data_IF_279632429084
#
_entry.id   IF_279632429084
#
_cell.length_a   1.000
_cell.length_b   1.000
_cell.length_c   1.000
_cell.angle_alpha   90.00
_cell.angle_beta   90.00
_cell.angle_gamma   90.00
#
_symmetry.space_group_name_H-M   'P 1'
#
loop_
_entity.id
_entity.type
_entity.pdbx_description
1 polymer ?
#
# COMPACT_ATOMS: atom_id res chain seq x y z
N UNK A 1 45.36 -40.76 -28.68
CA UNK A 1 44.58 -39.44 -28.76
C UNK A 1 43.19 -39.23 -28.71
N UNK A 2 42.40 -40.01 -28.08
CA UNK A 2 40.75 -40.18 -28.38
C UNK A 2 40.15 -38.50 -27.78
N UNK A 3 39.93 -37.82 -29.00
CA UNK A 3 39.09 -36.12 -28.51
C UNK A 3 37.85 -36.52 -27.39
N UNK A 4 37.53 -35.71 -26.64
CA UNK A 4 36.44 -35.79 -25.58
C UNK A 4 35.30 -35.70 -26.38
N UNK A 5 34.11 -36.32 -26.73
CA UNK A 5 32.82 -35.93 -27.52
C UNK A 5 32.19 -35.09 -26.60
N UNK A 6 31.61 -34.06 -27.22
CA UNK A 6 30.66 -33.05 -26.26
C UNK A 6 29.68 -33.16 -25.76
N UNK A 7 29.48 -33.63 -24.08
CA UNK A 7 28.26 -33.72 -23.76
C UNK A 7 27.42 -32.68 -24.19
N UNK A 8 26.32 -32.90 -24.37
CA UNK A 8 25.24 -32.09 -24.75
C UNK A 8 24.98 -31.58 -22.96
N UNK A 9 24.72 -30.52 -22.70
CA UNK A 9 24.55 -29.76 -21.41
C UNK A 9 23.08 -30.45 -21.51
N UNK A 10 21.87 -31.55 -21.33
CA UNK A 10 21.07 -31.90 -20.71
C UNK A 10 20.54 -30.65 -19.56
N UNK A 11 19.71 -29.77 -19.95
CA UNK A 11 19.64 -28.74 -18.92
C UNK A 11 18.56 -29.48 -18.24
N UNK A 12 18.87 -30.02 -16.94
CA UNK A 12 18.11 -30.18 -15.34
C UNK A 12 16.14 -29.48 -15.84
N UNK A 13 15.29 -30.49 -16.52
CA UNK A 13 13.83 -29.78 -16.35
C UNK A 13 13.69 -28.92 -14.81
N UNK A 14 13.74 -27.46 -15.08
CA UNK A 14 13.25 -26.94 -13.70
C UNK A 14 11.83 -26.65 -13.96
N UNK A 15 10.36 -27.31 -13.31
CA UNK A 15 9.82 -27.28 -13.04
C UNK A 15 9.35 -25.99 -12.72
N UNK A 16 8.60 -24.88 -13.43
CA UNK A 16 8.60 -23.81 -13.71
C UNK A 16 6.78 -23.74 -13.85
N UNK A 17 6.17 -23.45 -12.32
CA UNK A 17 4.83 -23.04 -12.09
C UNK A 17 4.78 -21.88 -13.48
N UNK A 18 3.92 -21.62 -14.51
CA UNK A 18 3.59 -20.50 -15.15
C UNK A 18 2.69 -20.29 -14.63
N UNK A 19 2.60 -19.57 -13.85
CA UNK A 19 1.73 -18.42 -13.18
C UNK A 19 0.65 -17.65 -14.29
N UNK A 20 -0.35 -18.02 -15.31
CA UNK A 20 -0.74 -16.98 -16.13
C UNK A 20 -1.39 -15.51 -15.91
N UNK A 21 -1.16 -14.63 -15.83
CA UNK A 21 -1.81 -13.35 -15.25
C UNK A 21 -2.50 -12.84 -16.06
N UNK A 22 -3.91 -12.63 -15.64
CA UNK A 22 -4.71 -11.83 -16.23
C UNK A 22 -5.56 -10.66 -15.80
N UNK A 23 -5.37 -9.18 -15.98
CA UNK A 23 -6.38 -8.07 -15.98
C UNK A 23 -7.90 -8.18 -16.16
N UNK A 24 -8.46 -8.33 -15.25
CA UNK A 24 -10.25 -8.07 -15.55
C UNK A 24 -10.83 -6.77 -15.37
N UNK A 25 -11.43 -5.95 -16.12
CA UNK A 25 -12.74 -5.18 -15.65
C UNK A 25 -13.58 -5.41 -15.46
N UNK A 26 -14.11 -5.32 -14.36
CA UNK A 26 -15.23 -6.07 -13.72
C UNK A 26 -15.98 -4.40 -13.34
N UNK A 27 -17.14 -4.88 -13.94
CA UNK A 27 -18.64 -4.08 -13.40
C UNK A 27 -19.15 -3.90 -12.18
N UNK A 28 -18.84 -2.86 -11.39
CA UNK A 28 -19.07 -2.54 -10.25
C UNK A 28 -20.87 -2.89 -9.75
N UNK A 29 -21.79 -2.80 -10.46
CA UNK A 29 -22.98 -3.16 -10.14
C UNK A 29 -22.97 -5.01 -9.88
N UNK A 30 -22.31 -5.62 -10.54
CA UNK A 30 -22.56 -6.96 -10.64
C UNK A 30 -21.49 -7.61 -10.27
N UNK A 31 -20.28 -6.82 -9.92
CA UNK A 31 -18.93 -7.39 -9.48
C UNK A 31 -18.54 -8.77 -10.02
N UNK A 32 -19.81 -9.37 -11.32
CA UNK A 32 -19.26 -10.58 -11.99
C UNK A 32 -19.18 -10.66 -13.38
N UNK A 33 -19.61 -9.90 -13.70
CA UNK A 33 -19.29 -9.23 -15.67
C UNK A 33 -18.30 -8.89 -15.95
N UNK A 34 -17.43 -9.23 -16.49
CA UNK A 34 -15.82 -8.71 -17.05
C UNK A 34 -16.18 -7.99 -18.43
N UNK A 35 -16.16 -6.88 -18.16
CA UNK A 35 -16.22 -5.10 -19.07
C UNK A 35 -14.93 -5.54 -20.11
N UNK A 36 -13.81 -6.13 -19.64
CA UNK A 36 -12.99 -5.99 -20.56
C UNK A 36 -11.60 -6.70 -19.85
N UNK A 37 -10.51 -7.15 -20.74
CA UNK A 37 -9.55 -8.38 -20.42
C UNK A 37 -8.51 -7.90 -20.74
N UNK A 38 -7.38 -8.57 -20.09
CA UNK A 38 -5.93 -8.02 -20.66
C UNK A 38 -5.36 -9.61 -20.70
N UNK A 39 -4.44 -10.38 -21.33
CA UNK A 39 -3.58 -11.18 -21.09
C UNK A 39 -2.07 -10.50 -21.04
N UNK A 40 -1.42 -11.53 -19.85
CA UNK A 40 -0.28 -10.95 -20.04
C UNK A 40 0.79 -11.79 -20.41
N UNK A 41 1.80 -11.62 -20.74
CA UNK A 41 2.79 -12.66 -21.54
C UNK A 41 3.13 -13.66 -20.51
N UNK A 42 3.06 -14.92 -20.59
CA UNK A 42 3.12 -16.26 -19.65
C UNK A 42 4.20 -16.09 -18.90
N UNK A 43 5.52 -15.60 -19.01
CA UNK A 43 6.56 -15.66 -18.46
C UNK A 43 6.83 -14.42 -17.49
N UNK A 44 5.82 -13.34 -17.73
CA UNK A 44 5.71 -11.98 -17.00
C UNK A 44 4.27 -12.29 -15.80
N UNK A 45 4.83 -11.58 -14.78
CA UNK A 45 4.06 -11.73 -13.17
C UNK A 45 4.22 -9.93 -12.81
N UNK A 46 2.53 -9.97 -12.58
CA UNK A 46 2.09 -8.46 -12.23
C UNK A 46 2.42 -8.32 -10.71
N UNK A 47 3.40 -7.03 -10.56
CA UNK A 47 3.64 -6.75 -9.10
C UNK A 47 2.70 -5.83 -8.73
N UNK A 48 2.44 -5.06 -9.81
CA UNK A 48 1.51 -3.90 -9.06
C UNK A 48 0.45 -3.68 -10.60
N UNK A 49 -0.44 -2.88 -10.18
CA UNK A 49 -1.56 -2.42 -10.41
C UNK A 49 -2.26 -1.28 -10.43
N UNK A 50 -2.25 0.05 -10.85
CA UNK A 50 -2.52 1.46 -9.83
C UNK A 50 -3.47 2.48 -11.52
N UNK A 51 -5.09 2.62 -11.56
CA UNK A 51 -5.89 3.00 -11.64
C UNK A 51 -4.84 4.84 -12.17
N UNK A 52 -4.82 5.32 -13.19
CA UNK A 52 -4.27 6.52 -13.39
C UNK A 52 -5.62 7.65 -13.40
N UNK A 53 -5.63 8.36 -12.91
CA UNK A 53 -6.49 9.60 -12.91
C UNK A 53 -5.77 10.83 -13.53
N UNK A 54 -6.33 11.61 -14.37
CA UNK A 54 -6.20 13.17 -14.91
C UNK A 54 -4.39 13.11 -15.32
N UNK A 55 -4.20 12.27 -16.46
CA UNK A 55 -3.75 12.06 -17.10
C UNK A 55 -3.81 13.39 -18.48
N UNK A 56 -2.77 14.11 -18.57
CA UNK A 56 -2.85 15.42 -19.18
C UNK A 56 -3.10 15.20 -21.14
N UNK A 57 -4.35 15.30 -21.38
CA UNK A 57 -4.28 15.93 -22.96
C UNK A 57 -5.12 14.08 -23.26
N UNK A 58 -5.56 13.17 -22.44
CA UNK A 58 -6.47 12.16 -22.39
C UNK A 58 -7.92 12.44 -22.36
N UNK A 59 -8.84 12.27 -22.86
CA UNK A 59 -10.35 12.94 -22.90
C UNK A 59 -11.18 12.11 -21.84
N UNK A 60 -10.48 10.83 -20.84
CA UNK A 60 -11.27 10.52 -19.98
C UNK A 60 -10.09 10.14 -19.08
N UNK A 61 -9.93 10.47 -18.04
CA UNK A 61 -8.78 10.53 -17.41
C UNK A 61 -8.91 9.40 -16.49
N UNK A 62 -10.25 8.61 -16.59
CA UNK A 62 -10.64 7.63 -15.49
C UNK A 62 -10.27 6.42 -16.08
N UNK A 63 -10.25 6.52 -17.85
CA UNK A 63 -10.03 5.25 -18.64
C UNK A 63 -8.82 4.58 -18.58
N UNK A 64 -7.10 4.96 -18.19
CA UNK A 64 -6.10 4.36 -18.38
C UNK A 64 -5.79 3.30 -16.43
N UNK A 65 -5.20 2.50 -17.11
CA UNK A 65 -4.70 1.32 -16.07
C UNK A 65 -2.99 1.19 -16.19
N UNK A 66 -2.24 1.74 -15.13
CA UNK A 66 -0.72 1.37 -15.22
C UNK A 66 -0.72 0.02 -14.72
N UNK A 67 0.30 -1.23 -15.46
CA UNK A 67 0.74 -2.19 -14.88
C UNK A 67 2.08 -2.29 -14.92
N UNK A 68 2.76 -2.84 -13.83
CA UNK A 68 4.18 -3.19 -13.09
C UNK A 68 4.45 -4.83 -13.33
N UNK A 69 4.89 -5.06 -14.26
CA UNK A 69 5.12 -6.54 -14.70
C UNK A 69 6.75 -6.81 -14.46
N UNK A 70 7.72 -7.96 -14.50
CA UNK A 70 8.46 -8.41 -13.74
C UNK A 70 8.32 -10.01 -14.84
N UNK A 71 9.62 -10.13 -15.13
CA UNK A 71 10.05 -11.64 -15.70
C UNK A 71 10.91 -12.53 -14.51
N UNK A 72 10.22 -12.89 -13.72
CA UNK A 72 10.48 -14.01 -13.33
C UNK A 72 11.59 -15.21 -13.87
N UNK A 73 13.12 -14.88 -13.37
CA UNK A 73 13.97 -15.57 -14.14
C UNK A 73 14.77 -16.46 -13.17
N UNK A 74 14.32 -16.68 -11.62
CA UNK A 74 15.25 -17.16 -10.93
C UNK A 74 16.08 -16.36 -10.19
N UNK A 75 16.84 -16.73 -9.18
CA UNK A 75 17.75 -15.44 -8.78
C UNK A 75 19.03 -15.15 -9.37
N UNK A 76 19.51 -16.36 -9.86
CA UNK A 76 20.79 -16.29 -11.14
C UNK A 76 20.71 -15.52 -12.12
N UNK A 77 19.55 -15.21 -12.22
CA UNK A 77 18.67 -14.17 -13.78
C UNK A 77 19.06 -13.01 -13.41
N UNK A 78 19.44 -11.69 -14.05
CA UNK A 78 18.72 -10.63 -14.08
C UNK A 78 17.44 -9.67 -14.05
N UNK A 79 16.67 -10.11 -13.17
CA UNK A 79 14.92 -9.27 -12.95
C UNK A 79 14.96 -8.63 -14.38
N UNK A 80 14.10 -9.09 -15.16
CA UNK A 80 13.78 -7.78 -16.30
C UNK A 80 12.35 -7.62 -15.92
N UNK A 81 11.50 -6.41 -16.20
CA UNK A 81 10.16 -5.70 -16.18
C UNK A 81 9.88 -4.89 -17.55
N UNK A 82 8.33 -4.91 -17.13
CA UNK A 82 7.66 -3.52 -17.96
C UNK A 82 6.78 -3.28 -17.31
N UNK A 83 6.92 -1.88 -18.00
CA UNK A 83 5.51 -0.67 -17.71
C UNK A 83 4.71 -0.93 -18.85
N UNK A 84 4.06 -1.54 -18.67
CA UNK A 84 2.11 -1.37 -19.96
C UNK A 84 1.52 -0.26 -19.50
N UNK A 85 0.80 0.58 -20.08
CA UNK A 85 -0.30 1.43 -20.14
C UNK A 85 -1.72 1.05 -20.83
N UNK A 86 -2.39 0.40 -20.52
CA UNK A 86 -4.06 -0.02 -20.91
C UNK A 86 -5.14 1.05 -20.70
N UNK A 87 -5.51 1.75 -21.98
CA UNK A 87 -6.45 2.16 -22.19
C UNK A 87 -7.98 1.33 -22.23
N UNK A 88 -8.85 1.38 -21.29
CA UNK A 88 -9.99 0.47 -21.25
C UNK A 88 -10.73 1.46 -21.48
N UNK A 89 -11.52 1.27 -22.79
CA UNK A 89 -12.69 1.85 -23.16
C UNK A 89 -13.90 1.02 -23.03
N UNK A 90 -14.93 1.57 -22.25
CA UNK A 90 -16.17 0.78 -21.70
C UNK A 90 -16.88 0.39 -23.21
N UNK A 91 -16.71 -0.93 -23.22
CA UNK A 91 -17.71 -1.52 -24.37
C UNK A 91 -19.59 -1.13 -24.24
N UNK A 92 -19.41 0.14 -23.97
CA UNK A 92 -21.01 0.87 -24.54
C UNK A 92 -21.47 -0.08 -25.08
N UNK A 93 -21.96 -0.60 -24.83
CA UNK A 93 -23.61 -1.44 -25.20
C UNK A 93 -23.62 -3.28 -25.53
N UNK A 94 -23.23 -4.36 -24.88
CA UNK A 94 -23.48 -5.18 -24.48
C UNK A 94 -24.72 -5.21 -23.87
N UNK A 95 -25.06 -4.82 -23.55
CA UNK A 95 -26.23 -5.19 -22.38
C UNK A 95 -27.67 -4.34 -22.82
N UNK A 96 -27.65 -3.69 -24.13
CA UNK A 96 -29.24 -3.20 -24.63
C UNK A 96 -29.04 -3.92 -25.68
N UNK A 97 -28.58 -5.70 -26.18
CA UNK A 97 -28.65 -6.38 -27.07
C UNK A 97 -29.07 -7.54 -26.83
N UNK A 98 -29.08 -7.71 -25.43
CA UNK A 98 -28.75 -9.27 -24.77
C UNK A 98 -29.98 -10.03 -24.48
N UNK A 99 -31.39 -8.88 -24.26
CA UNK A 99 -32.42 -9.30 -24.66
C UNK A 99 -33.71 -10.09 -25.91
N UNK A 100 -32.56 -10.02 -26.86
CA UNK A 100 -33.11 -11.05 -27.96
C UNK A 100 -32.07 -11.89 -28.84
N UNK A 101 -31.75 -13.00 -27.93
CA UNK A 101 -31.27 -13.97 -28.27
C UNK A 101 -31.18 -14.93 -26.88
N UNK A 102 -32.50 -15.76 -26.52
CA UNK A 102 -32.37 -16.91 -26.20
C UNK A 102 -32.42 -18.15 -27.48
N UNK A 103 -31.13 -18.85 -27.23
CA UNK A 103 -30.88 -20.50 -27.37
C UNK A 103 -29.66 -20.44 -27.61
N UNK A 104 -29.17 -21.75 -27.11
CA UNK A 104 -28.03 -22.02 -27.85
C UNK A 104 -26.91 -22.94 -26.09
N UNK A 105 -26.76 -23.77 -25.51
CA UNK A 105 -26.17 -24.27 -24.33
C UNK A 105 -25.15 -24.96 -25.55
N UNK A 106 -23.61 -25.03 -24.60
CA UNK A 106 -22.61 -25.83 -24.32
C UNK A 106 -21.98 -25.99 -25.92
N UNK A 107 -20.37 -25.06 -25.29
CA UNK A 107 -19.34 -25.43 -26.18
C UNK A 107 -18.02 -24.91 -25.13
N UNK A 108 -17.74 -26.33 -23.95
CA UNK A 108 -16.16 -25.99 -23.73
C UNK A 108 -15.04 -26.80 -24.68
N UNK A 109 -14.23 -26.37 -24.61
CA UNK A 109 -12.75 -26.48 -25.53
C UNK A 109 -12.44 -26.30 -26.95
N UNK A 110 -12.50 -24.90 -27.30
CA UNK A 110 -11.45 -24.85 -28.29
C UNK A 110 -10.16 -23.97 -28.38
N UNK A 111 -8.73 -24.78 -28.37
CA UNK A 111 -7.63 -24.26 -28.79
C UNK A 111 -7.45 -23.04 -29.74
N UNK A 112 -7.73 -21.88 -29.32
CA UNK A 112 -6.85 -20.53 -30.01
C UNK A 112 -5.74 -20.07 -30.03
N UNK A 113 -4.83 -19.63 -31.25
CA UNK A 113 -3.57 -19.88 -31.11
C UNK A 113 -3.15 -19.02 -30.42
N UNK A 114 -1.68 -18.74 -29.73
CA UNK A 114 -0.57 -18.26 -29.07
C UNK A 114 -0.83 -16.62 -29.28
N UNK A 115 -1.91 -16.39 -28.69
CA UNK A 115 -1.58 -14.54 -28.71
C UNK A 115 -0.11 -14.14 -28.34
N UNK A 116 0.59 -13.96 -29.58
CA UNK A 116 1.84 -12.80 -29.54
C UNK A 116 1.29 -11.54 -29.20
N UNK A 117 1.83 -10.76 -28.06
CA UNK A 117 1.49 -9.75 -27.25
C UNK A 117 0.98 -8.76 -28.29
N UNK A 118 -0.34 -7.89 -28.44
CA UNK A 118 -0.94 -7.43 -28.79
C UNK A 118 -0.07 -5.45 -28.96
N UNK A 119 0.74 -5.33 -30.15
CA UNK A 119 1.41 -4.04 -30.02
C UNK A 119 0.68 -3.14 -30.05
N UNK A 120 1.16 -1.72 -29.68
CA UNK A 120 0.44 -0.35 -29.13
C UNK A 120 -0.12 0.04 -30.57
N UNK A 121 -1.95 0.02 -30.18
CA UNK A 121 -2.49 0.59 -31.39
C UNK A 121 -4.04 -0.48 -31.40
N UNK A 122 -3.58 -1.42 -31.60
CA UNK A 122 -4.97 -2.87 -31.44
C UNK A 122 -5.81 -2.62 -30.46
N UNK A 123 -7.52 -2.38 -30.76
CA UNK A 123 -8.49 -2.54 -29.96
C UNK A 123 -8.72 -3.97 -30.13
N UNK A 124 -8.23 -4.60 -29.10
CA UNK A 124 -8.43 -6.45 -28.90
C UNK A 124 -9.99 -6.75 -28.81
N UNK A 125 -10.62 -7.40 -29.40
CA UNK A 125 -12.38 -7.77 -28.83
C UNK A 125 -12.24 -7.67 -27.21
N UNK A 126 -11.42 -7.23 -26.55
CA UNK A 126 -11.17 -7.70 -25.25
C UNK A 126 -11.43 -6.08 -24.53
N UNK A 127 -11.91 -5.36 -25.27
CA UNK A 127 -12.29 -3.84 -24.78
C UNK A 127 -10.86 -2.72 -23.78
N UNK A 128 -9.46 -3.75 -24.22
CA UNK A 128 -8.79 -2.87 -23.59
C UNK A 128 -7.77 -2.79 -25.02
N UNK A 129 -7.13 -1.30 -25.53
CA UNK A 129 -6.23 -1.48 -25.90
C UNK A 129 -4.68 -1.33 -25.09
N UNK A 130 -3.29 -1.48 -25.88
CA UNK A 130 -2.51 -0.79 -25.03
C UNK A 130 -1.96 0.62 -25.83
N UNK A 131 -1.78 1.35 -24.67
CA UNK A 131 -1.51 2.49 -25.02
C UNK A 131 0.32 2.48 -25.52
N UNK A 132 0.97 2.21 -24.21
CA UNK A 132 1.76 1.91 -24.41
C UNK A 132 2.50 0.70 -23.44
N UNK A 133 4.09 -0.12 -23.96
CA UNK A 133 4.61 -1.10 -23.49
C UNK A 133 6.16 -0.21 -22.98
N UNK A 134 6.58 -0.34 -22.15
CA UNK A 134 7.86 0.11 -21.97
C UNK A 134 8.83 -0.92 -21.31
N UNK A 135 9.70 -1.42 -22.07
CA UNK A 135 10.78 -2.45 -21.59
C UNK A 135 12.01 -2.23 -20.87
N UNK A 136 11.71 -2.22 -19.08
CA UNK A 136 12.66 -2.00 -18.16
C UNK A 136 13.58 -3.01 -17.87
N UNK A 137 14.73 -2.24 -17.42
CA UNK A 137 16.04 -3.12 -16.86
C UNK A 137 15.68 -3.34 -15.16
N UNK A 138 15.04 -4.02 -15.10
CA UNK A 138 14.53 -4.85 -13.76
C UNK A 138 13.18 -4.85 -13.09
N UNK A 139 12.64 -5.16 -11.89
CA UNK A 139 11.46 -5.00 -12.35
C UNK A 139 10.75 -4.35 -11.75
N UNK A 140 10.03 -3.53 -12.21
CA UNK A 140 9.04 -2.66 -11.67
C UNK A 140 7.90 -3.24 -10.74
N UNK A 141 8.30 -3.03 -9.79
CA UNK A 141 7.74 -3.62 -8.49
C UNK A 141 6.37 -2.49 -7.88
N UNK A 142 6.27 -1.37 -7.87
CA UNK A 142 5.15 -0.21 -7.16
C UNK A 142 4.79 0.33 -8.59
N UNK A 143 3.42 1.12 -8.73
CA UNK A 143 3.21 2.13 -9.23
C UNK A 143 2.24 2.64 -8.67
N UNK A 144 3.01 4.43 -8.30
CA UNK A 144 1.83 5.26 -7.46
C UNK A 144 1.22 6.37 -8.77
N UNK A 145 0.35 6.42 -9.11
CA UNK A 145 -0.07 7.48 -9.80
C UNK A 145 -0.38 8.99 -8.38
N UNK A 146 0.31 9.91 -9.39
CA UNK A 146 0.52 11.41 -8.21
C UNK A 146 0.38 12.53 -9.00
N UNK A 147 -1.15 12.88 -9.26
CA UNK A 147 -1.63 13.92 -9.88
C UNK A 147 -1.54 13.44 -11.13
N UNK A 148 -1.07 14.44 -12.29
CA UNK A 148 -0.26 14.23 -13.38
C UNK A 148 0.85 13.79 -13.67
N UNK A 149 1.15 12.57 -12.61
CA UNK A 149 2.71 12.62 -12.59
C UNK A 149 1.99 11.15 -12.60
N UNK A 150 3.22 9.96 -12.92
CA UNK A 150 3.43 8.53 -12.94
C UNK A 150 4.51 7.85 -11.94
N UNK A 151 4.94 8.04 -11.02
CA UNK A 151 5.82 7.63 -10.18
C UNK A 151 5.49 5.75 -10.37
N UNK A 152 6.97 5.24 -10.31
CA UNK A 152 7.23 3.78 -10.56
C UNK A 152 8.37 3.53 -9.45
N UNK A 153 8.51 2.34 -9.11
CA UNK A 153 9.60 1.85 -8.99
C UNK A 153 10.56 0.87 -9.67
N UNK A 154 11.78 0.59 -9.94
CA UNK A 154 12.12 -0.36 -10.66
C UNK A 154 13.37 -0.53 -10.11
N UNK A 155 13.50 -2.06 -9.29
CA UNK A 155 14.07 -2.37 -8.16
C UNK A 155 14.64 -1.26 -7.10
N UNK A 156 15.58 -1.04 -6.89
CA UNK A 156 16.08 0.27 -5.75
C UNK A 156 15.44 1.54 -6.35
N UNK A 157 15.17 2.32 -7.64
CA UNK A 157 14.90 3.36 -8.10
C UNK A 157 13.90 4.19 -8.19
N UNK A 158 13.49 4.77 -7.92
CA UNK A 158 11.94 5.50 -7.89
C UNK A 158 12.36 6.71 -9.31
N UNK A 159 11.25 6.43 -10.58
CA UNK A 159 11.12 7.04 -11.47
C UNK A 159 10.14 8.06 -11.66
N UNK A 160 9.34 9.08 -12.26
CA UNK A 160 8.73 10.24 -11.91
C UNK A 160 8.33 10.63 -13.36
N UNK A 161 7.77 9.91 -13.98
CA UNK A 161 7.22 10.22 -15.57
C UNK A 161 5.59 11.07 -15.44
N UNK A 162 6.02 11.54 -17.08
CA UNK A 162 4.82 12.54 -17.46
C UNK A 162 4.18 11.93 -18.30
N UNK A 163 3.29 11.84 -18.75
CA UNK A 163 2.21 11.39 -20.24
C UNK A 163 2.74 12.81 -21.05
N UNK A 164 2.74 12.52 -22.37
CA UNK A 164 3.19 13.29 -23.56
C UNK A 164 2.07 13.22 -24.72
N UNK A 165 0.78 14.00 -24.60
CA UNK A 165 -0.34 13.50 -25.37
C UNK A 165 0.09 13.73 -26.89
N UNK A 166 1.50 14.37 -27.39
CA UNK A 166 1.70 14.87 -28.46
C UNK A 166 2.09 13.68 -29.27
N UNK A 167 3.18 13.18 -28.66
CA UNK A 167 4.29 11.85 -28.62
C UNK A 167 3.30 10.59 -28.52
N UNK A 168 1.94 10.29 -27.77
CA UNK A 168 1.79 9.26 -26.96
C UNK A 168 2.46 8.59 -26.28
N UNK A 169 3.97 9.09 -25.41
CA UNK A 169 5.24 8.48 -25.04
C UNK A 169 5.08 9.08 -23.70
N UNK A 170 5.84 8.07 -22.39
CA UNK A 170 6.26 8.62 -20.91
C UNK A 170 7.34 9.39 -21.24
N UNK A 171 7.57 10.98 -20.86
CA UNK A 171 8.92 11.72 -20.88
C UNK A 171 9.34 11.79 -18.98
N UNK A 172 10.37 10.88 -18.75
CA UNK A 172 11.31 11.13 -17.96
C UNK A 172 11.54 12.14 -16.95
N UNK A 173 11.03 12.72 -15.92
CA UNK A 173 10.67 13.68 -15.60
C UNK A 173 11.88 14.18 -14.01
N UNK A 174 11.84 12.77 -13.45
CA UNK A 174 13.31 12.86 -12.21
C UNK A 174 13.53 11.08 -11.78
N UNK A 175 15.04 10.99 -11.02
CA UNK A 175 14.96 9.99 -10.34
C UNK A 175 15.50 9.64 -8.81
N UNK A 176 14.90 8.74 -8.35
CA UNK A 176 15.64 9.28 -6.79
C UNK A 176 16.33 7.26 -7.00
N UNK A 177 17.67 7.54 -6.37
CA UNK A 177 17.94 5.84 -6.33
C UNK A 177 17.67 5.90 -4.46
N UNK A 178 17.47 4.73 -4.15
CA UNK A 178 16.60 4.84 -2.55
C UNK A 178 18.36 4.01 -1.75
N UNK A 179 17.99 3.83 -0.84
CA UNK A 179 18.98 3.02 0.17
C UNK A 179 18.70 1.45 0.20
N UNK A 180 17.67 0.96 0.05
CA UNK A 180 17.29 -0.69 0.23
C UNK A 180 17.22 -1.13 -1.31
N UNK A 181 17.06 -2.57 -1.08
CA UNK A 181 17.41 -3.41 -2.41
C UNK A 181 15.98 -3.16 -3.20
N UNK A 182 14.59 -3.20 -2.34
CA UNK A 182 13.23 -3.19 -3.22
C UNK A 182 12.35 -2.59 -2.71
N UNK A 183 12.29 -1.76 -3.43
CA UNK A 183 10.74 -0.73 -3.27
C UNK A 183 9.99 -1.42 -3.08
N UNK A 184 8.68 -1.74 -2.09
CA UNK A 184 7.30 -2.47 -2.18
C UNK A 184 6.27 -1.94 -2.18
N UNK A 185 6.27 -0.69 -1.69
CA UNK A 185 4.98 0.37 -1.68
C UNK A 185 5.62 2.03 -1.53
N UNK A 186 4.86 3.05 -2.13
CA UNK A 186 4.70 4.42 -2.51
C UNK A 186 3.89 4.98 -1.75
N UNK A 187 3.66 5.99 -1.54
CA UNK A 187 2.63 6.83 -0.81
C UNK A 187 3.11 8.45 -1.08
N UNK A 188 1.91 8.86 -1.71
CA UNK A 188 2.08 10.62 -1.69
C UNK A 188 1.67 11.65 -0.76
N UNK A 189 1.95 12.59 -0.24
CA UNK A 189 1.36 13.54 0.07
C UNK A 189 1.83 14.93 0.03
N UNK A 190 0.99 15.90 -0.44
CA UNK A 190 1.90 17.33 -1.74
C UNK A 190 2.52 16.62 -2.50
N UNK A 191 4.23 17.35 -2.11
CA UNK A 191 5.36 16.93 -2.68
C UNK A 191 6.78 16.17 -2.14
N UNK A 192 5.93 15.12 -0.87
CA UNK A 192 6.30 14.26 -0.45
C UNK A 192 6.72 13.19 -0.85
N UNK A 193 6.87 11.89 -1.12
CA UNK A 193 7.18 10.75 -1.55
C UNK A 193 7.19 10.04 0.26
N UNK A 194 6.75 9.01 0.62
CA UNK A 194 7.25 8.10 1.29
C UNK A 194 7.49 6.55 0.57
N UNK A 195 8.11 6.07 0.81
CA UNK A 195 8.89 4.81 0.06
C UNK A 195 8.95 3.94 1.11
N UNK A 196 8.45 2.61 0.68
CA UNK A 196 8.81 1.68 2.00
C UNK A 196 9.87 0.57 1.06
N UNK A 197 10.83 0.22 1.85
CA UNK A 197 11.88 -1.05 1.26
C UNK A 197 11.47 -2.28 2.01
N UNK A 198 12.02 -3.04 1.47
CA UNK A 198 11.72 -4.89 1.80
C UNK A 198 12.42 -5.14 3.29
N UNK A 199 13.39 -4.11 3.49
CA UNK A 199 14.49 -4.35 4.39
C UNK A 199 15.07 -2.99 4.94
N UNK A 200 15.51 -2.17 4.32
CA UNK A 200 15.68 -0.39 4.92
C UNK A 200 14.38 -0.06 5.78
N UNK A 201 13.24 -0.03 5.47
CA UNK A 201 12.38 0.63 6.08
C UNK A 201 11.83 1.53 5.47
N UNK A 202 11.46 2.82 6.02
CA UNK A 202 10.62 3.47 5.50
C UNK A 202 11.89 4.70 5.01
N UNK A 203 11.69 5.49 3.96
CA UNK A 203 12.47 6.42 2.68
C UNK A 203 11.49 7.49 2.61
N UNK A 204 11.75 8.73 3.52
CA UNK A 204 11.07 9.97 3.34
C UNK A 204 11.47 10.94 2.08
N UNK A 205 10.81 11.50 1.13
CA UNK A 205 11.91 12.41 0.08
C UNK A 205 10.88 13.61 0.08
N UNK A 206 11.75 14.55 -0.71
CA UNK A 206 10.47 15.63 -1.45
C UNK A 206 11.03 15.91 -2.76
N UNK A 207 9.99 15.97 -3.72
CA UNK A 207 10.07 16.38 -4.90
C UNK A 207 9.98 17.69 -4.80
N UNK A 208 10.61 18.19 -5.88
CA UNK A 208 11.06 20.03 -5.99
C UNK A 208 10.52 20.14 -7.21
N UNK A 209 9.90 21.23 -7.96
CA UNK A 209 9.59 21.75 -9.19
C UNK A 209 10.06 23.15 -9.35
N UNK A 210 11.56 23.06 -10.00
CA UNK A 210 11.64 24.60 -10.32
C UNK A 210 11.45 25.16 -11.39
N UNK A 211 10.29 25.88 -11.35
CA UNK A 211 9.78 26.70 -12.09
C UNK A 211 10.49 27.78 -13.58
N UNK A 212 11.78 28.29 -12.18
CA UNK A 212 12.67 29.54 -12.91
C UNK A 212 13.81 28.21 -13.84
N UNK A 213 14.58 27.35 -13.73
CA UNK A 213 15.48 26.60 -14.13
C UNK A 213 14.27 25.33 -15.30
N UNK A 214 13.31 25.44 -15.34
CA UNK A 214 12.59 24.03 -15.79
C UNK A 214 12.89 22.88 -15.65
N UNK A 215 13.66 22.88 -14.07
CA UNK A 215 14.18 21.69 -13.86
C UNK A 215 13.11 20.50 -12.54
N UNK A 216 13.27 19.39 -12.86
CA UNK A 216 12.64 18.39 -11.79
C UNK A 216 13.56 17.77 -10.45
N UNK A 217 13.44 17.41 -9.85
CA UNK A 217 14.50 16.88 -8.95
C UNK A 217 13.85 16.38 -7.53
N UNK A 218 14.60 15.09 -7.12
CA UNK A 218 13.41 14.52 -5.93
C UNK A 218 15.01 15.05 -5.17
N UNK A 219 14.72 15.13 -3.75
CA UNK A 219 15.70 15.66 -2.41
C UNK A 219 15.38 14.34 -1.74
N UNK A 220 16.38 13.68 -0.72
CA UNK A 220 16.27 12.51 -0.24
C UNK A 220 15.54 13.57 1.46
N UNK A 221 15.09 12.93 2.41
CA UNK A 221 15.28 13.81 3.53
C UNK A 221 15.27 13.39 4.75
N UNK A 222 14.65 12.27 4.86
CA UNK A 222 15.10 11.15 6.04
C UNK A 222 14.71 9.40 5.73
N UNK A 223 15.39 8.88 6.59
CA UNK A 223 15.24 7.27 6.50
C UNK A 223 15.04 6.59 8.11
N UNK A 224 14.55 5.29 7.97
CA UNK A 224 14.55 4.26 9.29
C UNK A 224 15.65 4.54 9.55
N UNK A 225 16.62 4.67 10.70
CA UNK A 225 17.55 4.44 11.26
C UNK A 225 18.36 3.14 10.71
N UNK A 226 19.88 3.16 10.38
CA UNK A 226 20.47 2.28 9.90
C UNK A 226 20.60 0.76 10.11
N UNK A 227 20.40 1.16 11.98
CA UNK A 227 20.35 0.00 12.95
C UNK A 227 19.02 -1.14 12.77
N UNK A 228 18.17 -0.44 12.51
CA UNK A 228 16.69 -0.84 12.87
C UNK A 228 16.58 -1.64 11.31
N UNK A 229 16.28 -2.73 11.12
CA UNK A 229 15.78 -3.40 9.69
C UNK A 229 14.47 -3.45 10.23
N UNK A 230 13.77 -3.27 8.86
CA UNK A 230 12.06 -3.00 9.38
C UNK A 230 11.33 -3.60 7.36
N UNK A 231 10.82 -4.94 6.85
CA UNK A 231 10.22 -5.14 6.02
C UNK A 231 8.80 -4.80 5.89
N UNK A 232 9.04 -3.54 5.21
CA UNK A 232 8.23 -2.62 5.15
C UNK A 232 6.90 -3.60 3.91
N UNK A 233 5.75 -3.54 4.08
CA UNK A 233 5.11 -4.20 3.11
C UNK A 233 4.15 -3.27 2.04
N UNK A 234 3.46 -2.41 3.13
CA UNK A 234 2.68 -1.44 2.88
C UNK A 234 2.97 -0.34 3.46
N UNK A 235 2.95 1.12 2.44
CA UNK A 235 2.53 2.33 3.31
C UNK A 235 2.14 3.70 3.26
N UNK A 236 1.53 4.35 4.23
CA UNK A 236 0.19 5.20 3.98
C UNK A 236 1.05 6.66 4.77
N UNK A 237 0.24 7.60 4.75
CA UNK A 237 0.70 8.89 5.31
C UNK A 237 -0.75 9.19 6.18
N UNK A 238 -1.08 9.46 7.47
CA UNK A 238 -1.94 10.35 7.87
C UNK A 238 -1.72 11.53 8.64
N UNK A 239 -2.69 12.48 7.66
CA UNK A 239 -2.60 13.59 7.92
C UNK A 239 -3.99 14.44 8.88
N UNK A 240 -3.37 15.53 10.03
CA UNK A 240 -4.76 15.77 10.83
C UNK A 240 -3.67 16.99 11.27
N UNK A 241 -4.46 18.49 11.27
CA UNK A 241 -4.47 19.30 11.78
C UNK A 241 -2.86 19.53 10.85
N UNK A 242 -1.82 20.25 11.49
CA UNK A 242 -0.40 20.43 11.22
C UNK A 242 0.58 19.07 11.36
N UNK A 243 0.28 17.94 11.72
CA UNK A 243 0.63 16.80 12.09
C UNK A 243 0.80 15.77 10.64
N UNK A 244 1.80 15.22 10.23
CA UNK A 244 2.10 14.54 9.60
C UNK A 244 2.78 12.85 10.08
N UNK A 245 1.37 11.98 10.27
CA UNK A 245 2.01 10.56 11.00
C UNK A 245 2.69 10.14 9.19
N UNK A 246 3.65 9.38 9.45
CA UNK A 246 4.31 8.37 8.74
C UNK A 246 4.08 7.04 8.90
N UNK A 247 3.40 6.24 8.57
CA UNK A 247 2.87 4.80 8.71
C UNK A 247 3.42 3.55 7.84
N UNK A 248 4.33 2.58 8.23
CA UNK A 248 4.36 1.70 7.64
C UNK A 248 3.78 -0.05 8.42
N UNK A 249 3.61 -0.17 7.62
CA UNK A 249 3.01 -1.93 7.68
C UNK A 249 4.43 -2.71 7.36
N UNK A 250 4.50 -3.77 8.05
CA UNK A 250 5.20 -4.83 8.36
C UNK A 250 4.85 -6.02 7.51
N UNK A 251 5.89 -6.72 7.32
CA UNK A 251 5.79 -8.64 7.04
C UNK A 251 5.79 -9.37 8.68
N UNK A 252 5.86 -8.56 9.80
CA UNK A 252 5.77 -9.37 10.86
C UNK A 252 4.05 -8.89 11.55
N UNK A 253 3.40 -8.10 10.86
CA UNK A 253 1.91 -7.83 11.24
C UNK A 253 1.97 -6.91 12.23
N UNK A 254 2.81 -6.13 11.96
CA UNK A 254 3.21 -4.68 13.43
C UNK A 254 2.80 -3.50 12.17
N UNK A 255 1.92 -2.42 12.93
CA UNK A 255 1.88 -1.14 12.29
C UNK A 255 3.13 -0.19 12.81
N UNK A 256 3.94 0.42 12.49
CA UNK A 256 4.85 1.55 12.75
C UNK A 256 4.13 3.15 11.88
N UNK A 257 4.34 4.08 13.51
CA UNK A 257 4.17 5.21 13.55
C UNK A 257 5.36 6.10 13.22
N UNK A 258 5.56 7.08 12.37
CA UNK A 258 6.62 7.80 12.34
C UNK A 258 6.64 9.32 11.91
N UNK A 259 7.78 10.17 12.65
CA UNK A 259 7.56 11.40 12.26
C UNK A 259 9.07 11.73 11.93
N UNK A 260 8.78 12.84 10.93
CA UNK A 260 9.72 13.80 10.66
C UNK A 260 10.01 14.88 11.09
N UNK A 261 11.02 15.25 12.23
CA UNK A 261 11.32 16.93 12.76
C UNK A 261 12.95 17.04 11.89
N UNK A 262 13.16 18.04 11.28
CA UNK A 262 14.09 18.92 10.57
C UNK A 262 15.05 19.35 11.65
N UNK A 263 14.34 19.62 13.22
CA UNK A 263 15.10 19.68 13.65
C UNK A 263 15.81 18.75 14.92
N UNK A 264 16.74 19.11 15.82
CA UNK A 264 17.48 17.73 16.24
C UNK A 264 16.10 17.57 17.76
N UNK A 265 16.13 16.26 17.68
CA UNK A 265 15.56 15.48 19.09
C UNK A 265 16.57 15.32 20.09
N UNK A 266 16.69 16.00 21.27
CA UNK A 266 17.54 15.91 22.44
C UNK A 266 17.27 14.78 22.74
N UNK A 267 16.13 14.57 23.24
CA UNK A 267 15.94 13.32 23.75
C UNK A 267 15.94 12.10 23.22
N UNK A 268 15.74 11.76 21.64
CA UNK A 268 16.29 10.84 20.92
C UNK A 268 17.92 11.04 20.39
N UNK A 269 18.33 11.99 20.86
CA UNK A 269 19.79 12.26 20.31
C UNK A 269 20.03 12.16 18.48
N UNK A 270 18.88 12.36 17.70
CA UNK A 270 18.80 12.40 16.53
C UNK A 270 18.02 13.33 16.02
N UNK A 271 18.20 13.72 14.32
CA UNK A 271 17.16 14.85 13.55
C UNK A 271 17.71 15.15 12.26
N UNK A 272 16.81 15.68 11.42
CA UNK A 272 17.74 16.25 10.30
C UNK A 272 17.20 14.81 9.11
N UNK A 273 17.48 13.51 9.59
CA UNK A 273 18.30 12.73 8.19
C UNK A 273 17.64 11.55 8.88
N UNK A 274 17.18 11.41 10.09
CA UNK A 274 16.42 10.07 10.58
C UNK A 274 15.00 10.41 10.75
N UNK A 275 14.23 9.27 10.86
CA UNK A 275 13.15 9.31 11.08
C UNK A 275 12.53 9.10 12.55
N UNK A 276 12.10 9.63 13.07
CA UNK A 276 11.32 9.31 14.78
C UNK A 276 10.57 8.67 14.63
N UNK A 277 10.84 7.23 15.65
CA UNK A 277 9.72 5.71 15.31
C UNK A 277 9.11 5.67 16.34
N UNK A 278 8.20 5.47 17.15
CA UNK A 278 7.59 5.25 17.85
C UNK A 278 7.16 3.93 18.03
N UNK A 279 7.12 3.31 19.58
CA UNK A 279 7.09 2.02 19.60
C UNK A 279 5.75 1.36 18.89
N UNK A 280 5.95 0.40 18.05
CA UNK A 280 5.18 -0.34 17.05
C UNK A 280 4.40 -0.86 17.82
N UNK A 281 2.87 -1.33 16.88
CA UNK A 281 1.86 -2.02 17.77
C UNK A 281 1.57 -2.78 16.71
N UNK A 282 1.41 -4.40 17.16
CA UNK A 282 1.26 -5.92 16.52
C UNK A 282 -0.36 -5.54 16.23
N UNK A 283 -0.82 -6.25 14.99
CA UNK A 283 -2.32 -5.85 14.37
C UNK A 283 -2.56 -7.03 14.69
N UNK A 284 -2.35 -8.35 14.85
CA UNK A 284 -2.72 -9.74 15.06
C UNK A 284 -2.44 -10.47 13.94
N UNK A 285 -2.32 -9.96 12.47
CA UNK A 285 -1.72 -10.49 11.26
C UNK A 285 -1.13 -9.49 10.31
N UNK A 286 -0.82 -9.77 9.01
CA UNK A 286 0.08 -8.95 8.33
C UNK A 286 -1.17 -8.14 7.38
N UNK A 287 -1.28 -7.21 7.13
CA UNK A 287 -1.72 -6.66 6.03
C UNK A 287 -1.09 -6.06 4.96
N UNK A 288 -1.54 -6.66 3.45
CA UNK A 288 -0.95 -6.11 2.05
C UNK A 288 -1.22 -4.94 1.91
N UNK A 289 -2.09 -3.83 2.01
CA UNK A 289 -2.32 -2.90 1.60
C UNK A 289 -3.07 -2.12 2.94
N UNK A 290 -3.27 -0.81 2.36
CA UNK A 290 -3.54 0.42 3.50
C UNK A 290 -3.95 1.60 2.64
N UNK A 291 -5.23 1.85 2.81
CA UNK A 291 -5.92 2.58 1.69
C UNK A 291 -6.49 4.01 2.69
N UNK A 292 -7.32 5.49 2.25
CA UNK A 292 -7.40 6.03 2.83
C UNK A 292 -8.97 5.57 2.85
N UNK A 293 -10.00 5.59 3.67
CA UNK A 293 -11.16 5.39 3.70
C UNK A 293 -11.90 6.37 2.85
N UNK A 294 -12.86 6.08 2.01
CA UNK A 294 -13.43 6.85 1.41
C UNK A 294 -14.70 7.24 2.06
N UNK A 295 -15.36 6.93 3.38
CA UNK A 295 -16.53 7.47 4.63
C UNK A 295 -15.80 8.16 5.56
N UNK A 296 -15.24 7.86 6.12
CA UNK A 296 -14.62 8.43 7.05
C UNK A 296 -12.63 9.43 7.04
N UNK A 297 -13.48 10.80 6.54
CA UNK A 297 -12.14 11.56 6.41
C UNK A 297 -11.24 11.40 7.71
N UNK A 298 -9.89 11.35 7.26
CA UNK A 298 -8.70 11.05 7.91
C UNK A 298 -8.18 9.33 8.61
N UNK A 299 -9.62 8.83 8.32
CA UNK A 299 -9.22 7.38 8.85
C UNK A 299 -8.07 6.45 7.17
N UNK A 300 -7.52 5.50 8.08
CA UNK A 300 -7.07 4.53 6.82
C UNK A 300 -7.79 3.31 6.99
N UNK A 301 -8.08 2.30 6.27
CA UNK A 301 -8.36 0.98 6.35
C UNK A 301 -7.43 0.12 5.89
N UNK A 302 -7.35 -1.00 6.35
CA UNK A 302 -6.20 -2.09 6.19
C UNK A 302 -6.71 -3.30 6.18
N UNK A 303 -7.17 -3.80 4.91
CA UNK A 303 -7.28 -5.41 5.19
C UNK A 303 -6.57 -6.15 5.46
N UNK A 304 -6.98 -7.12 6.28
CA UNK A 304 -5.91 -7.94 6.89
C UNK A 304 -5.96 -9.22 6.01
N UNK A 305 -4.51 -10.15 5.97
CA UNK A 305 -4.69 -11.37 5.79
C UNK A 305 -5.86 -12.79 6.30
N UNK A 306 -6.35 -12.52 7.52
CA UNK A 306 -7.50 -13.12 8.29
C UNK A 306 -8.79 -12.97 7.75
N UNK A 307 -8.89 -11.91 6.53
CA UNK A 307 -10.02 -11.54 6.33
C UNK A 307 -11.18 -10.71 7.02
N UNK A 308 -10.42 -10.05 8.10
CA UNK A 308 -10.60 -9.11 9.19
C UNK A 308 -10.53 -7.40 8.23
N UNK A 309 -10.75 -6.85 8.78
CA UNK A 309 -10.77 -5.44 8.56
C UNK A 309 -10.12 -4.27 9.57
N UNK A 310 -9.03 -3.60 9.36
CA UNK A 310 -8.10 -2.74 10.37
C UNK A 310 -8.50 -1.47 9.89
N UNK A 311 -8.94 -0.39 11.51
CA UNK A 311 -9.34 0.99 11.31
C UNK A 311 -8.04 1.81 11.80
N UNK A 312 -7.53 2.45 10.81
CA UNK A 312 -6.20 3.46 11.76
C UNK A 312 -7.00 4.89 11.57
N UNK A 313 -7.24 6.03 12.76
CA UNK A 313 -7.57 7.19 13.05
C UNK A 313 -6.61 7.70 13.29
N UNK A 314 -5.93 8.84 12.86
CA UNK A 314 -5.45 10.23 13.57
C UNK A 314 -6.24 10.66 14.26
N UNK A 315 -5.91 10.93 15.99
CA UNK A 315 -6.65 11.82 16.89
C UNK A 315 -6.23 12.79 17.15
N UNK A 316 -6.55 13.87 17.68
CA UNK A 316 -5.69 15.10 18.45
C UNK A 316 -5.14 14.57 19.65
N UNK A 317 -3.76 15.23 20.14
CA UNK A 317 -2.64 14.83 21.36
C UNK A 317 -3.63 14.60 22.57
N UNK A 318 -4.75 15.45 22.83
CA UNK A 318 -5.89 16.29 24.01
C UNK A 318 -6.74 14.15 23.86
N UNK A 319 -7.04 14.27 22.96
CA UNK A 319 -7.99 12.74 22.65
C UNK A 319 -7.43 11.90 22.60
N UNK A 320 -5.95 11.43 22.10
CA UNK A 320 -4.77 10.56 22.60
C UNK A 320 -4.60 10.23 24.23
N UNK A 321 -4.37 11.32 24.84
CA UNK A 321 -3.98 11.29 26.20
C UNK A 321 -5.10 10.65 26.39
N UNK A 322 -6.44 11.28 26.66
CA UNK A 322 -7.58 10.42 27.32
C UNK A 322 -7.87 9.54 26.49
N UNK A 323 -7.92 8.83 25.50
CA UNK A 323 -8.09 7.50 25.48
C UNK A 323 -6.58 6.33 25.91
N UNK A 324 -5.69 6.84 25.69
CA UNK A 324 -4.39 5.97 26.73
C UNK A 324 -4.57 6.02 28.06
N UNK A 325 -5.53 6.58 29.11
CA UNK A 325 -6.03 6.81 29.99
C UNK A 325 -6.91 6.03 30.01
N UNK A 326 -7.44 5.79 29.68
CA UNK A 326 -9.05 4.71 28.98
C UNK A 326 -8.07 3.60 29.11
N UNK A 327 -7.74 3.27 28.38
CA UNK A 327 -7.04 2.21 27.74
C UNK A 327 -6.10 1.32 28.61
N UNK A 328 -5.77 2.24 29.61
CA UNK A 328 -4.34 2.09 30.63
C UNK A 328 -5.37 1.02 31.61
N UNK A 329 -6.62 2.01 32.07
CA UNK A 329 -7.28 1.70 32.92
C UNK A 329 -8.47 0.52 32.79
N UNK A 330 -8.90 0.41 31.83
CA UNK A 330 -9.67 -1.01 31.14
C UNK A 330 -8.92 -1.87 31.20
N UNK A 331 -7.63 -1.74 30.71
CA UNK A 331 -6.59 -3.26 30.94
C UNK A 331 -6.57 -3.76 31.88
N UNK A 332 -6.58 -2.90 33.00
CA UNK A 332 -5.90 -3.60 34.68
C UNK A 332 -7.52 -3.92 35.11
N UNK A 333 -8.61 -2.78 34.89
CA UNK A 333 -9.86 -3.30 35.50
C UNK A 333 -10.75 -4.39 35.10
N UNK A 334 -10.78 -4.73 33.71
CA UNK A 334 -11.32 -5.64 32.91
C UNK A 334 -10.85 -7.14 32.68
N UNK A 335 -11.38 -8.29 32.85
CA UNK A 335 -11.00 -9.61 32.49
C UNK A 335 -10.85 -9.58 30.84
N UNK A 336 -9.77 -9.58 30.26
CA UNK A 336 -9.37 -10.35 29.19
C UNK A 336 -9.62 -11.43 28.70
N UNK A 337 -10.41 -11.68 27.64
CA UNK A 337 -10.48 -13.60 26.90
C UNK A 337 -9.53 -14.34 27.22
N UNK A 338 -9.39 -15.35 27.46
CA UNK A 338 -8.71 -16.14 27.57
C UNK A 338 -7.32 -15.86 28.59
N UNK A 339 -7.61 -14.77 29.91
CA UNK A 339 -6.17 -14.32 30.85
C UNK A 339 -5.39 -13.34 29.93
N UNK A 340 -4.91 -13.01 28.73
CA UNK A 340 -4.30 -12.05 28.08
C UNK A 340 -4.06 -11.33 28.24
N UNK A 341 -3.34 -10.19 28.73
CA UNK A 341 -2.70 -9.13 28.83
C UNK A 341 -3.02 -8.00 27.17
N UNK A 342 -3.92 -7.60 27.16
CA UNK A 342 -3.94 -6.72 26.07
C UNK A 342 -2.80 -5.88 25.28
N UNK A 343 -2.76 -4.93 26.92
CA UNK A 343 -1.31 -3.86 26.31
C UNK A 343 -0.09 -5.01 25.82
N UNK A 344 -0.17 -6.47 26.44
CA UNK A 344 1.21 -7.23 25.81
C UNK A 344 1.07 -8.05 24.71
N UNK A 345 -0.31 -7.74 24.32
CA UNK A 345 -0.41 -8.77 23.38
C UNK A 345 0.14 -7.97 21.86
N UNK A 346 -0.45 -6.74 22.04
CA UNK A 346 -0.19 -5.66 21.34
C UNK A 346 1.22 -5.51 21.27
N UNK A 347 2.04 -5.85 21.98
CA UNK A 347 3.62 -5.48 21.76
C UNK A 347 4.16 -6.13 20.59
N UNK A 348 5.14 -6.38 19.77
CA UNK A 348 5.74 -7.12 18.75
C UNK A 348 6.35 -8.39 19.67
N UNK A 349 6.54 -9.95 18.87
CA UNK A 349 7.35 -10.95 19.85
C UNK A 349 8.80 -10.18 19.57
N UNK A 350 9.14 -9.76 18.85
CA UNK A 350 10.71 -9.01 18.93
C UNK A 350 11.06 -8.07 20.19
N UNK A 351 10.32 -7.06 20.41
CA UNK A 351 10.39 -6.69 21.48
C UNK A 351 9.64 -7.45 23.07
N UNK A 352 9.01 -8.18 22.91
CA UNK A 352 8.87 -9.32 24.28
C UNK A 352 10.35 -9.74 24.40
N UNK A 353 11.25 -10.24 23.66
CA UNK A 353 12.45 -10.73 23.84
C UNK A 353 13.59 -9.90 23.71
N UNK A 354 13.33 -8.59 23.57
CA UNK A 354 14.63 -7.70 24.11
C UNK A 354 14.41 -6.80 24.95
N UNK A 355 15.32 -7.27 26.17
CA UNK A 355 15.91 -6.61 27.41
C UNK A 355 16.00 -4.67 27.35
N UNK A 356 16.27 -4.55 25.94
CA UNK A 356 16.78 -3.15 25.59
C UNK A 356 15.49 -2.36 24.99
N UNK A 357 14.64 -2.37 25.71
CA UNK A 357 13.15 -1.18 25.49
C UNK A 357 13.87 0.47 25.41
N UNK A 358 13.85 1.45 24.44
CA UNK A 358 14.29 2.58 24.50
C UNK A 358 13.11 3.17 24.84
N UNK A 359 12.89 4.06 25.57
CA UNK A 359 11.69 4.97 26.62
C UNK A 359 10.81 5.87 25.20
N UNK A 360 10.39 4.64 24.35
CA UNK A 360 9.95 5.30 22.92
C UNK A 360 8.74 5.57 23.07
N UNK A 361 7.66 6.60 23.06
CA UNK A 361 6.67 6.56 23.29
C UNK A 361 5.24 5.60 22.30
N UNK A 362 4.23 5.28 23.07
CA UNK A 362 3.65 3.92 22.10
C UNK A 362 2.55 5.23 21.19
N UNK A 363 2.82 5.14 20.39
CA UNK A 363 1.76 5.99 19.52
C UNK A 363 0.34 6.03 18.98
N UNK A 364 0.07 4.09 19.39
CA UNK A 364 -0.81 3.69 18.78
C UNK A 364 -1.82 2.75 20.04
N UNK A 365 -3.36 3.52 20.38
CA UNK A 365 -3.88 2.97 21.37
C UNK A 365 -5.19 1.80 20.52
N UNK A 366 -5.12 0.56 21.72
CA UNK A 366 -5.99 -0.27 21.02
C UNK A 366 -7.38 -0.14 21.18
N UNK A 367 -8.03 0.59 19.91
CA UNK A 367 -9.67 1.23 20.03
C UNK A 367 -10.49 -0.49 20.52
N UNK A 368 -10.20 -1.25 20.39
CA UNK A 368 -11.14 -2.57 20.67
C UNK A 368 -11.85 -2.39 21.76
N UNK A 369 -10.05 -2.20 22.86
CA UNK A 369 -10.11 -2.09 24.13
C UNK A 369 -11.02 -0.84 25.03
N UNK A 370 -10.75 0.06 24.37
CA UNK A 370 -11.64 1.34 24.57
C UNK A 370 -12.94 0.83 24.09
N UNK A 371 -13.29 0.60 23.18
CA UNK A 371 -14.54 -0.15 22.81
C UNK A 371 -15.45 -0.65 23.66
N UNK A 372 -14.65 -1.16 24.80
CA UNK A 372 -15.23 -2.74 25.74
C UNK A 372 -16.12 -0.58 27.05
N UNK A 373 -15.73 0.58 27.28
CA UNK A 373 -16.03 1.29 27.98
C UNK A 373 -17.65 1.24 27.83
N UNK A 374 -17.70 1.46 26.28
CA UNK A 374 -19.58 1.77 25.97
C UNK A 374 -19.97 0.57 25.94
N UNK A 375 -20.01 -0.62 26.54
CA UNK A 375 -20.46 -2.45 26.82
C UNK A 375 -21.05 -1.72 28.35
N UNK A 376 -19.90 -1.33 29.33
CA UNK A 376 -20.40 -1.07 30.87
C UNK A 376 -21.07 -0.24 31.26
N UNK A 377 -21.86 -0.49 32.47
CA UNK A 377 -22.88 -0.13 32.82
C UNK A 377 -22.88 1.30 33.26
N UNK A 378 -23.71 2.21 33.06
CA UNK A 378 -23.40 4.17 33.65
C UNK A 378 -23.11 4.26 34.63
N UNK A 379 -23.16 3.35 35.67
CA UNK A 379 -21.88 3.85 37.13
C UNK A 379 -20.99 3.69 36.65
N UNK A 380 -20.26 2.43 36.32
CA UNK A 380 -19.04 2.15 36.53
C UNK A 380 -18.24 2.73 35.07
N UNK A 381 -19.16 3.25 34.27
CA UNK A 381 -18.85 4.45 33.29
C UNK A 381 -18.61 5.74 34.01
N UNK A 382 -19.21 5.59 34.69
CA UNK A 382 -19.06 7.66 35.37
C UNK A 382 -18.14 7.37 36.41
N UNK A 383 -17.49 6.28 37.18
CA UNK A 383 -16.10 6.07 38.16
C UNK A 383 -15.37 6.17 37.57
N UNK A 384 -15.46 5.39 36.27
CA UNK A 384 -14.26 5.09 34.95
C UNK A 384 -13.20 6.74 34.60
N UNK A 385 -14.46 7.55 34.35
CA UNK A 385 -14.39 9.01 33.79
C UNK A 385 -13.47 9.68 34.43
N UNK A 386 -14.68 9.40 35.57
CA UNK A 386 -13.99 10.35 37.13
C UNK A 386 -12.57 10.00 37.39
N UNK A 387 -11.73 9.24 37.32
CA UNK A 387 -10.66 8.15 37.82
C UNK A 387 -9.55 8.84 36.81
N UNK A 388 -10.34 8.84 35.18
CA UNK A 388 -9.47 9.13 34.15
C UNK A 388 -9.29 10.56 33.61
N UNK A 389 -9.91 11.63 34.81
CA UNK A 389 -9.88 13.17 34.96
C UNK A 389 -10.86 13.46 33.85
N UNK A 390 -11.63 12.93 33.58
CA UNK A 390 -13.14 13.57 32.49
C UNK A 390 -14.34 13.56 33.53
N UNK A 391 -14.82 14.70 33.62
CA UNK A 391 -16.08 15.29 33.83
C UNK A 391 -17.06 14.85 33.11
N UNK A 392 -16.99 15.46 32.05
CA UNK A 392 -18.51 14.93 30.90
C UNK A 392 -18.37 13.64 30.35
N UNK A 393 -19.39 12.42 31.27
CA UNK A 393 -19.41 11.47 30.87
C UNK A 393 -19.91 11.39 29.15
N UNK A 394 -20.83 12.08 29.12
CA UNK A 394 -21.76 11.75 27.97
C UNK A 394 -20.74 12.32 26.18
N UNK A 395 -19.89 13.41 26.54
CA UNK A 395 -18.98 13.62 25.87
C UNK A 395 -17.97 12.47 26.10
N UNK A 396 -17.60 11.81 26.39
CA UNK A 396 -16.49 10.54 26.54
C UNK A 396 -17.34 9.59 25.74
N UNK A 397 -18.43 9.28 26.14
CA UNK A 397 -19.03 8.01 25.84
C UNK A 397 -19.48 8.78 23.71
N UNK A 398 -19.49 9.85 23.81
CA UNK A 398 -19.84 10.49 22.12
C UNK A 398 -18.54 10.03 21.39
N UNK A 399 -17.04 10.41 22.22
CA UNK A 399 -15.76 10.60 21.39
C UNK A 399 -15.79 8.81 21.15
N UNK A 400 -15.48 7.79 22.44
CA UNK A 400 -15.01 6.78 22.27
C UNK A 400 -16.15 5.93 21.32
N UNK A 401 -17.20 6.50 20.95
CA UNK A 401 -18.35 6.16 20.13
C UNK A 401 -18.04 6.57 18.81
N UNK A 402 -17.50 7.16 18.36
CA UNK A 402 -17.35 8.07 17.13
C UNK A 402 -15.89 7.38 16.87
N UNK A 403 -14.78 7.58 17.69
CA UNK A 403 -13.69 6.60 17.08
C UNK A 403 -13.98 5.13 16.99
N UNK A 404 -14.42 4.51 17.64
CA UNK A 404 -14.91 2.85 17.60
C UNK A 404 -15.69 2.53 16.35
N UNK A 405 -16.45 3.71 15.67
CA UNK A 405 -17.33 3.52 15.32
C UNK A 405 -18.55 2.27 15.21
N UNK A 406 -18.78 2.42 16.79
CA UNK A 406 -20.19 1.74 17.67
C UNK A 406 -21.19 2.63 16.88
N UNK A 407 -21.85 2.55 15.48
CA UNK A 407 -22.81 2.78 15.18
C UNK A 407 -23.94 2.99 16.28
N UNK A 408 -24.96 3.40 16.70
CA UNK A 408 -26.57 2.91 17.72
C UNK A 408 -26.82 2.46 16.62
N UNK A 409 -27.29 1.04 17.59
CA UNK A 409 -27.83 -0.10 17.20
C UNK A 409 -29.35 0.27 17.58
#
# INVERSE_FOLDING_TARGET
>A
MIAPTAMAKEECPVVRMRDRYQLRVVSRADMRTVLAQYRVHPDEVILDAAFMSDLEGLPDPTSVIAIGSAIQGGEDRSARGGLTLLRVTALASKTASSMAAEKGENALDEDEPDAEGGGPGDIDKSGCSVLVHLDKRGPVSTIHPWRKLLMISIGFRIFVYRWNAKKETLDGMAMLDTMGPSITSLCTVKNYILAGDAIRGLQFARFKHNKQQHTNSISYLAKTHYSQTLPVVAVATSVRDANLGLIALDAHGNIHVSSFSPHFDPIRGTGGDVLLHGRPFFMGTISASIVPSPVDSGALLMPLSDGTMGRLFAVNPSDFTVLSRLFTHLVTMLPSPGSLHAGVQREPVAYRQSQALPDEPTPVVDGEVCRKFLFLNRWIQAEIAHQIGVEDLDELCRAVAMWTKVTDR
#
